data_IF_015510561319
#
_entry.id   IF_015510561319
#
_cell.length_a   1.000
_cell.length_b   1.000
_cell.length_c   1.000
_cell.angle_alpha   90.00
_cell.angle_beta   90.00
_cell.angle_gamma   90.00
#
_symmetry.space_group_name_H-M   'P 1'
#
loop_
_entity.id
_entity.type
_entity.pdbx_description
1 polymer ?
#
# COMPACT_ATOMS: atom_id res chain seq x y z
N UNK A 1 -9.10 9.28 23.84
CA UNK A 1 -9.09 7.87 23.45
C UNK A 1 -7.40 7.56 22.82
N UNK A 2 -7.23 6.52 23.71
CA UNK A 2 -5.22 5.81 23.99
C UNK A 2 -5.19 5.26 22.66
N UNK A 3 -4.64 5.35 22.27
CA UNK A 3 -3.87 4.33 21.19
C UNK A 3 -3.20 3.74 21.23
N UNK A 4 -3.91 2.16 21.04
CA UNK A 4 -3.04 1.11 21.19
C UNK A 4 -1.76 1.34 20.96
N UNK A 5 -1.06 0.78 21.44
CA UNK A 5 0.45 0.92 21.14
C UNK A 5 0.37 -0.60 20.76
N UNK A 6 0.77 -1.42 19.62
CA UNK A 6 1.02 -2.46 18.70
C UNK A 6 2.26 -3.26 19.27
N UNK A 7 2.03 -3.96 20.08
CA UNK A 7 2.87 -5.38 20.91
C UNK A 7 3.79 -5.55 19.40
N UNK A 8 4.73 -5.84 19.89
CA UNK A 8 5.83 -6.32 18.62
C UNK A 8 6.13 -7.81 19.25
N UNK A 9 5.64 -8.76 18.03
CA UNK A 9 5.89 -10.21 18.30
C UNK A 9 6.86 -10.79 18.23
N UNK A 10 7.13 -11.70 19.06
CA UNK A 10 8.15 -12.25 19.72
C UNK A 10 9.04 -12.72 18.34
N UNK A 11 9.97 -12.73 18.35
CA UNK A 11 11.12 -13.36 16.87
C UNK A 11 10.95 -15.03 16.97
N UNK A 12 10.58 -15.31 16.11
CA UNK A 12 10.06 -16.72 16.17
C UNK A 12 11.50 -17.79 16.18
N UNK A 13 11.84 -19.15 16.46
CA UNK A 13 13.47 -19.21 16.27
C UNK A 13 13.98 -19.70 15.12
N UNK A 14 13.15 -20.39 14.07
CA UNK A 14 13.11 -20.58 12.58
C UNK A 14 13.74 -18.96 12.19
N UNK A 15 13.56 -17.60 12.36
CA UNK A 15 13.39 -16.37 12.03
C UNK A 15 15.16 -16.45 12.06
N UNK A 16 15.67 -16.84 13.88
CA UNK A 16 16.82 -16.54 14.80
C UNK A 16 17.83 -17.95 13.87
N UNK A 17 17.42 -18.80 13.38
CA UNK A 17 18.16 -19.93 12.48
C UNK A 17 18.13 -18.84 10.95
N UNK A 18 17.57 -18.56 10.46
CA UNK A 18 17.40 -17.54 9.03
C UNK A 18 18.20 -16.56 9.48
N UNK A 19 18.27 -15.58 10.20
CA UNK A 19 19.29 -14.92 10.92
C UNK A 19 20.66 -14.89 10.64
N UNK A 20 20.62 -15.95 11.16
CA UNK A 20 21.96 -16.54 11.80
C UNK A 20 22.82 -16.67 10.42
N UNK A 21 22.34 -17.78 9.63
CA UNK A 21 22.06 -18.20 8.02
C UNK A 21 22.16 -17.31 7.26
N UNK A 22 22.11 -16.15 7.22
CA UNK A 22 21.97 -15.10 6.09
C UNK A 22 23.45 -14.58 7.14
N UNK A 23 23.75 -14.17 8.06
CA UNK A 23 25.00 -13.56 8.43
C UNK A 23 26.15 -14.64 7.96
N UNK A 24 26.48 -15.53 8.57
CA UNK A 24 27.13 -16.55 7.98
C UNK A 24 27.43 -16.15 6.00
N UNK A 25 26.17 -16.19 5.22
CA UNK A 25 26.28 -16.01 3.57
C UNK A 25 26.95 -14.84 3.68
N UNK A 26 26.61 -13.77 4.63
CA UNK A 26 26.95 -12.20 4.07
C UNK A 26 28.43 -12.85 4.33
N UNK A 27 29.07 -13.06 5.39
CA UNK A 27 30.39 -13.29 5.67
C UNK A 27 31.34 -13.33 3.97
N UNK A 28 30.38 -14.94 3.95
CA UNK A 28 31.15 -15.67 3.12
C UNK A 28 30.90 -14.84 1.64
N UNK A 29 29.78 -14.51 1.23
CA UNK A 29 29.79 -13.77 -0.02
C UNK A 29 30.15 -11.91 -0.28
N UNK A 30 30.81 -11.60 0.24
CA UNK A 30 31.19 -10.04 0.80
C UNK A 30 31.37 -9.43 0.02
N UNK A 31 31.64 -9.70 -1.19
CA UNK A 31 31.94 -8.35 -2.38
C UNK A 31 30.10 -8.24 -2.87
N UNK A 32 29.45 -9.36 -2.72
CA UNK A 32 27.72 -9.30 -3.45
C UNK A 32 27.38 -8.97 -2.17
N UNK A 33 27.47 -9.39 -0.69
CA UNK A 33 27.03 -8.46 0.41
C UNK A 33 27.08 -6.54 0.42
N UNK A 34 28.19 -6.42 0.13
CA UNK A 34 28.41 -4.94 -0.14
C UNK A 34 27.72 -4.30 -1.19
N UNK A 35 27.84 -4.98 -2.40
CA UNK A 35 26.96 -4.53 -3.44
C UNK A 35 25.96 -4.33 -3.50
N UNK A 36 25.04 -5.30 -2.94
CA UNK A 36 23.47 -5.10 -2.59
C UNK A 36 22.91 -4.10 -1.53
N UNK A 37 23.79 -4.32 -0.32
CA UNK A 37 23.24 -3.65 0.39
C UNK A 37 23.74 -1.90 0.37
N UNK A 38 24.47 -1.77 -0.60
CA UNK A 38 24.23 0.47 -1.15
C UNK A 38 23.23 -0.04 -2.19
N UNK A 39 22.83 -0.80 -3.53
CA UNK A 39 22.07 -0.83 -4.11
C UNK A 39 20.74 -1.01 -3.98
N UNK A 40 20.69 -1.64 -2.70
CA UNK A 40 19.42 -1.87 -2.25
C UNK A 40 18.71 -0.48 -1.41
N UNK A 41 19.38 0.29 -1.20
CA UNK A 41 19.46 1.51 -0.03
C UNK A 41 18.00 2.15 -0.42
N UNK A 42 17.46 2.30 -1.56
CA UNK A 42 16.37 3.18 -2.45
C UNK A 42 15.34 2.09 -2.01
N UNK A 43 15.25 1.14 -1.55
CA UNK A 43 14.05 -0.28 -1.06
C UNK A 43 14.30 -0.25 0.79
N UNK A 44 15.30 0.09 0.89
CA UNK A 44 15.32 0.48 1.93
C UNK A 44 14.39 1.80 2.73
N UNK A 45 14.38 2.61 1.52
CA UNK A 45 13.46 4.21 1.72
C UNK A 45 12.47 4.03 1.87
N UNK A 46 12.16 3.24 0.95
CA UNK A 46 10.36 2.98 0.25
C UNK A 46 9.86 2.19 1.54
N UNK A 47 10.79 0.97 2.00
CA UNK A 47 10.28 0.63 3.49
C UNK A 47 9.68 1.22 4.51
N UNK A 48 10.68 2.09 4.82
CA UNK A 48 10.36 2.51 6.22
C UNK A 48 9.34 3.95 5.71
N UNK A 49 9.32 4.58 4.12
CA UNK A 49 8.17 5.65 3.99
C UNK A 49 6.39 5.26 4.30
N UNK A 50 6.31 3.44 3.57
CA UNK A 50 5.29 2.94 3.61
C UNK A 50 5.17 2.49 5.01
N UNK A 51 4.29 3.32 5.51
CA UNK A 51 3.39 3.17 6.82
C UNK A 51 1.64 2.85 6.96
N UNK A 52 1.77 3.40 5.84
CA UNK A 52 0.37 3.41 4.85
C UNK A 52 -0.49 2.57 4.18
N UNK A 53 -1.19 1.57 4.63
CA UNK A 53 -2.29 0.04 4.07
C UNK A 53 -1.99 -0.45 3.04
N UNK A 54 -1.30 -0.39 2.17
CA UNK A 54 -1.10 -1.07 1.22
C UNK A 54 0.17 -1.97 1.07
N UNK A 55 1.15 -3.13 2.05
CA UNK A 55 2.13 -3.37 2.15
C UNK A 55 3.48 -4.20 0.75
N UNK A 56 2.70 -3.80 -0.34
CA UNK A 56 2.82 -3.98 -1.63
C UNK A 56 3.86 -3.43 -2.01
N UNK A 57 4.35 -1.76 -1.85
CA UNK A 57 5.08 -0.69 -2.44
C UNK A 57 6.80 -1.28 -1.84
N UNK A 58 6.83 -1.50 -0.92
CA UNK A 58 8.35 -2.45 -0.40
C UNK A 58 8.43 -3.08 -1.34
N UNK A 59 7.43 -4.32 -1.70
CA UNK A 59 7.61 -5.42 -2.23
C UNK A 59 8.17 -5.07 -3.60
N UNK A 60 7.48 -4.45 -4.68
CA UNK A 60 7.41 -3.45 -6.04
C UNK A 60 8.85 -2.77 -6.18
N UNK A 61 9.13 -2.11 -4.82
CA UNK A 61 10.40 -1.34 -5.58
C UNK A 61 11.33 -2.07 -5.20
N UNK A 62 11.12 -3.30 -4.51
CA UNK A 62 12.55 -3.87 -3.68
C UNK A 62 12.63 -4.94 -5.32
N UNK A 63 11.66 -5.56 -5.43
CA UNK A 63 11.93 -6.54 -6.59
C UNK A 63 12.71 -5.75 -7.86
N UNK A 64 11.94 -4.64 -8.11
CA UNK A 64 12.42 -3.74 -9.82
C UNK A 64 14.01 -3.24 -8.76
N UNK A 65 14.66 -2.90 -7.77
CA UNK A 65 15.69 -2.63 -7.45
C UNK A 65 16.44 -3.85 -7.54
N UNK A 66 16.20 -4.84 -7.51
CA UNK A 66 16.64 -5.85 -7.03
C UNK A 66 16.93 -6.73 -8.57
N UNK A 67 16.33 -6.48 -9.14
CA UNK A 67 16.26 -6.87 -10.87
C UNK A 67 17.45 -5.49 -11.63
N UNK A 68 17.35 -4.61 -10.92
CA UNK A 68 18.71 -3.32 -11.80
C UNK A 68 19.88 -3.87 -11.02
N UNK A 69 20.02 -4.40 -9.84
CA UNK A 69 21.23 -4.57 -9.34
C UNK A 69 21.68 -5.65 -9.75
N UNK A 70 20.97 -7.11 -10.29
CA UNK A 70 21.10 -8.33 -10.97
C UNK A 70 22.39 -8.73 -12.11
N UNK A 71 22.27 -8.14 -12.92
CA UNK A 71 23.52 -7.71 -13.89
C UNK A 71 25.05 -7.58 -13.13
N UNK A 72 24.91 -7.08 -12.52
CA UNK A 72 26.00 -6.03 -11.69
C UNK A 72 26.76 -7.16 -10.65
N UNK A 73 25.62 -8.21 -9.80
CA UNK A 73 25.37 -9.42 -9.16
C UNK A 73 26.10 -10.03 -10.03
N UNK A 74 25.58 -10.61 -11.35
CA UNK A 74 26.19 -11.32 -12.44
C UNK A 74 27.80 -11.32 -12.98
N UNK A 75 27.78 -10.02 -13.11
CA UNK A 75 29.67 -9.20 -13.54
C UNK A 75 30.42 -10.03 -12.30
N UNK A 76 30.15 -9.33 -11.40
CA UNK A 76 30.85 -9.76 -10.31
C UNK A 76 31.09 -11.02 -9.39
N UNK A 77 30.06 -11.73 -9.97
CA UNK A 77 30.16 -13.40 -10.24
C UNK A 77 31.10 -14.11 -10.73
N UNK A 78 30.65 -13.90 -12.37
CA UNK A 78 31.69 -14.02 -13.45
C UNK A 78 33.11 -13.53 -13.49
N UNK A 79 33.38 -12.48 -12.77
CA UNK A 79 34.33 -12.13 -12.58
C UNK A 79 35.73 -12.20 -11.63
N UNK A 80 35.96 -11.61 -11.09
CA UNK A 80 37.19 -11.76 -9.93
C UNK A 80 36.72 -11.94 -8.91
N UNK A 81 35.04 -11.92 -8.36
CA UNK A 81 34.31 -11.50 -7.05
C UNK A 81 35.83 -10.80 -5.88
N UNK A 82 36.07 -9.86 -6.17
CA UNK A 82 36.91 -9.32 -5.11
C UNK A 82 36.05 -7.97 -4.65
N UNK A 83 35.96 -7.60 -3.53
CA UNK A 83 35.95 -6.46 -2.60
C UNK A 83 36.29 -5.02 -3.42
N UNK A 84 37.59 -5.22 -3.84
CA UNK A 84 37.64 -3.96 -4.61
C UNK A 84 37.31 -4.10 -6.04
N UNK A 85 36.45 -4.79 -6.86
CA UNK A 85 35.42 -4.73 -7.84
C UNK A 85 34.24 -4.52 -7.69
N UNK A 86 33.90 -4.97 -6.54
CA UNK A 86 32.72 -4.15 -5.84
C UNK A 86 32.62 -2.91 -5.50
N UNK A 87 33.64 -2.54 -4.88
CA UNK A 87 33.63 -1.16 -4.79
C UNK A 87 33.82 -0.18 -5.71
N UNK A 88 34.93 -0.50 -6.84
CA UNK A 88 34.83 0.32 -7.84
C UNK A 88 33.53 0.62 -8.47
N UNK A 89 32.68 -0.65 -9.17
CA UNK A 89 31.22 -0.82 -9.39
C UNK A 89 30.54 0.01 -8.61
N UNK A 90 30.67 -0.06 -7.29
CA UNK A 90 30.00 0.96 -6.30
C UNK A 90 30.10 2.63 -6.56
N UNK A 91 31.25 2.79 -7.64
CA UNK A 91 31.81 4.36 -7.58
C UNK A 91 31.86 4.84 -9.36
N UNK A 92 31.21 3.35 -9.68
CA UNK A 92 30.94 3.88 -11.48
C UNK A 92 29.31 4.92 -11.18
N UNK A 93 29.49 5.80 -11.97
CA UNK A 93 28.31 6.73 -12.17
C UNK A 93 27.41 5.49 -12.93
N UNK A 94 27.71 4.91 -14.04
CA UNK A 94 27.04 3.91 -14.92
C UNK A 94 25.76 2.97 -13.91
N UNK A 95 26.88 2.20 -13.08
CA UNK A 95 26.57 1.42 -12.32
C UNK A 95 24.80 1.90 -11.65
N UNK A 96 25.48 3.23 -10.37
CA UNK A 96 24.53 3.70 -9.52
C UNK A 96 22.89 4.15 -10.39
N UNK A 97 23.33 5.09 -11.81
CA UNK A 97 22.03 5.26 -12.33
C UNK A 97 21.65 4.24 -12.98
N UNK A 98 22.32 2.91 -13.08
CA UNK A 98 20.81 1.99 -13.76
C UNK A 98 20.57 1.41 -12.53
N UNK A 99 20.86 1.19 -11.71
CA UNK A 99 20.71 0.35 -10.36
C UNK A 99 19.23 1.37 -9.77
N UNK A 100 19.72 2.43 -9.68
CA UNK A 100 18.22 3.33 -8.87
C UNK A 100 17.35 4.16 -9.99
N UNK A 101 17.94 4.00 -11.05
CA UNK A 101 16.56 4.12 -12.01
C UNK A 101 15.94 3.27 -12.15
N UNK A 102 16.35 1.55 -11.71
CA UNK A 102 15.48 0.60 -11.93
C UNK A 102 14.63 0.26 -10.27
N UNK A 103 15.02 1.37 -9.11
CA UNK A 103 14.02 1.34 -8.31
C UNK A 103 13.10 2.49 -8.77
N UNK A 104 13.39 3.83 -8.85
CA UNK A 104 12.80 4.88 -9.63
C UNK A 104 11.75 3.85 -10.15
N UNK A 105 11.62 3.25 -11.24
CA UNK A 105 10.35 2.33 -12.34
C UNK A 105 9.79 2.13 -11.10
N UNK A 106 10.39 0.78 -10.33
CA UNK A 106 9.97 0.34 -8.86
C UNK A 106 8.51 1.45 -8.24
N UNK A 107 8.57 2.97 -8.12
CA UNK A 107 8.57 3.48 -7.58
C UNK A 107 7.11 4.15 -8.32
N UNK A 108 7.49 3.79 -9.72
CA UNK A 108 6.37 4.91 -10.73
C UNK A 108 5.34 3.57 -11.08
N UNK A 109 5.49 2.28 -10.86
CA UNK A 109 4.89 1.36 -11.00
C UNK A 109 3.88 1.11 -9.90
N UNK A 110 4.37 1.37 -9.03
CA UNK A 110 3.87 1.59 -7.73
C UNK A 110 2.52 2.78 -7.63
N UNK A 111 3.19 3.88 -7.69
CA UNK A 111 2.07 5.02 -8.05
C UNK A 111 1.10 4.79 -8.97
N UNK A 112 1.48 3.92 -10.28
CA UNK A 112 0.73 4.28 -11.30
C UNK A 112 -0.89 2.89 -10.87
N UNK A 113 -0.49 1.77 -10.34
CA UNK A 113 -0.93 0.89 -9.71
C UNK A 113 -1.91 0.96 -8.13
N UNK A 114 -1.43 1.90 -7.74
CA UNK A 114 -2.10 2.83 -6.57
C UNK A 114 -3.28 3.96 -7.05
N UNK A 115 -2.99 4.42 -7.78
CA UNK A 115 -3.84 5.51 -8.45
C UNK A 115 -4.90 4.84 -9.08
N UNK A 116 -4.86 3.48 -10.32
CA UNK A 116 -5.73 2.85 -10.68
C UNK A 116 -6.85 2.41 -10.03
N UNK A 117 -5.91 1.67 -8.69
CA UNK A 117 -7.03 0.74 -7.59
C UNK A 117 -7.45 2.13 -7.18
N UNK A 118 -7.51 2.79 -6.72
CA UNK A 118 -8.26 4.16 -5.75
C UNK A 118 -9.11 4.31 -6.68
N UNK A 119 -8.95 4.58 -8.17
CA UNK A 119 -10.28 4.89 -8.79
C UNK A 119 -11.59 3.81 -9.11
N UNK A 120 -10.86 2.59 -9.33
CA UNK A 120 -11.78 1.42 -9.43
C UNK A 120 -12.77 1.10 -8.11
N UNK A 121 -12.04 1.48 -7.06
CA UNK A 121 -12.61 1.32 -6.08
C UNK A 121 -13.65 2.47 -5.48
N UNK A 122 -13.21 3.57 -6.01
CA UNK A 122 -14.26 4.57 -5.89
C UNK A 122 -15.46 4.51 -6.47
N UNK A 123 -15.03 4.27 -7.81
CA UNK A 123 -16.26 4.15 -9.01
C UNK A 123 -17.32 2.83 -8.77
N UNK A 124 -16.46 1.76 -7.69
CA UNK A 124 -17.25 0.27 -7.34
C UNK A 124 -17.92 0.85 -6.27
N UNK A 125 -17.54 1.61 -4.93
CA UNK A 125 -18.12 2.90 -4.33
C UNK A 125 -19.46 3.52 -4.78
N UNK A 126 -19.29 4.12 -5.41
CA UNK A 126 -20.28 5.01 -6.45
C UNK A 126 -21.28 4.29 -6.75
N UNK A 127 -21.02 2.86 -7.67
CA UNK A 127 -22.60 1.77 -8.08
C UNK A 127 -23.26 1.24 -6.95
N UNK A 128 -22.26 0.69 -5.74
CA UNK A 128 -22.58 0.84 -4.61
C UNK A 128 -24.15 1.51 -4.08
N UNK A 129 -23.55 2.80 -4.33
CA UNK A 129 -24.84 3.43 -3.67
C UNK A 129 -25.87 4.22 -4.47
N UNK A 130 -25.39 4.08 -5.70
CA UNK A 130 -26.51 4.03 -6.67
C UNK A 130 -27.23 2.89 -6.66
N UNK A 131 -27.00 1.51 -6.63
CA UNK A 131 -27.69 0.27 -6.51
C UNK A 131 -28.46 0.79 -4.83
N UNK A 132 -28.03 0.84 -4.26
CA UNK A 132 -28.96 1.28 -3.09
C UNK A 132 -30.07 2.48 -2.94
N UNK A 133 -29.46 3.65 -3.25
CA UNK A 133 -30.83 5.13 -3.80
C UNK A 133 -32.20 4.07 -4.82
N UNK A 134 -31.42 3.19 -5.89
CA UNK A 134 -32.62 2.73 -6.51
C UNK A 134 -33.32 1.72 -5.90
N UNK A 135 -33.06 1.14 -4.84
CA UNK A 135 -33.70 0.45 -3.61
C UNK A 135 -34.86 0.69 -3.23
N UNK A 136 -34.09 1.90 -2.24
CA UNK A 136 -34.95 3.33 -1.40
C UNK A 136 -36.00 3.84 -2.33
N UNK A 137 -35.61 3.88 -3.45
CA UNK A 137 -36.86 5.01 -4.17
C UNK A 137 -37.73 3.80 -4.61
N UNK A 138 -37.16 2.52 -4.90
CA UNK A 138 -38.59 1.45 -5.44
C UNK A 138 -39.60 1.23 -4.14
N UNK A 139 -38.67 0.91 -2.34
CA UNK A 139 -39.92 1.26 -1.64
C UNK A 139 -40.11 2.11 -1.19
N UNK A 140 -39.67 3.35 -1.12
CA UNK A 140 -40.97 4.27 -1.25
C UNK A 140 -42.20 4.71 -2.13
N UNK A 141 -41.71 4.24 -3.63
CA UNK A 141 -42.43 3.79 -4.30
C UNK A 141 -43.89 3.01 -4.13
N UNK A 142 -43.56 1.65 -3.58
CA UNK A 142 -43.99 0.92 -3.38
C UNK A 142 -44.95 0.77 -1.89
N UNK A 143 -44.56 1.33 -0.72
CA UNK A 143 -45.00 1.87 0.85
C UNK A 143 -45.29 2.80 1.05
N UNK A 144 -45.00 4.02 0.35
CA UNK A 144 -45.18 5.37 0.78
C UNK A 144 -44.08 6.29 1.13
N UNK A 145 -43.83 7.20 1.96
CA UNK A 145 -43.30 8.22 2.23
C UNK A 145 -42.80 7.49 4.15
N UNK A 146 -43.83 7.18 4.51
CA UNK A 146 -43.62 6.41 5.49
C UNK A 146 -42.43 5.44 5.99
N UNK A 147 -42.13 5.17 4.93
CA UNK A 147 -41.23 3.88 4.97
C UNK A 147 -39.39 4.29 5.29
N UNK A 148 -39.68 5.90 4.62
CA UNK A 148 -38.17 6.32 4.58
C UNK A 148 -37.29 6.59 5.80
N UNK A 149 -38.34 6.99 6.92
CA UNK A 149 -38.00 7.20 8.45
C UNK A 149 -37.67 8.39 8.69
N UNK A 150 -37.93 9.56 7.75
CA UNK A 150 -38.34 10.67 7.89
C UNK A 150 -39.44 11.35 8.36
N UNK A 151 -40.75 10.33 8.78
CA UNK A 151 -42.00 10.74 9.44
C UNK A 151 -41.51 10.80 10.68
N UNK A 152 -41.51 11.96 11.39
CA UNK A 152 -42.01 11.66 13.22
C UNK A 152 -42.72 11.31 13.82
N UNK A 153 -42.49 9.93 14.68
CA UNK A 153 -43.28 9.24 15.22
C UNK A 153 -43.73 9.62 16.13
N UNK A 154 -45.07 9.52 17.11
CA UNK A 154 -46.15 9.28 18.32
C UNK A 154 -44.99 8.84 19.38
N UNK A 155 -45.52 8.75 20.19
CA UNK A 155 -44.78 7.97 21.77
C UNK A 155 -44.97 6.54 21.51
N UNK A 156 -45.84 5.55 20.75
CA UNK A 156 -46.46 4.69 20.04
C UNK A 156 -45.85 4.07 18.97
N UNK A 157 -45.41 5.01 18.20
CA UNK A 157 -44.32 4.48 17.00
C UNK A 157 -45.06 4.28 15.70
N UNK A 158 -46.12 5.52 15.47
CA UNK A 158 -46.77 5.56 14.37
C UNK A 158 -46.29 6.84 13.78
N UNK A 159 -46.45 6.95 13.00
CA UNK A 159 -46.45 8.26 11.89
C UNK A 159 -47.25 9.32 12.15
N UNK A 160 -46.96 10.77 12.78
CA UNK A 160 -47.70 11.73 13.01
C UNK A 160 -48.30 12.01 11.39
N UNK A 161 -49.47 12.57 11.44
CA UNK A 161 -50.12 12.65 10.14
C UNK A 161 -49.90 14.62 10.62
N UNK A 162 -48.98 15.01 9.39
CA UNK A 162 -49.35 16.64 9.20
C UNK A 162 -49.65 16.58 7.70
N UNK A 163 -50.94 16.94 7.64
CA UNK A 163 -51.71 17.37 6.82
C UNK A 163 -51.43 18.73 6.30
N UNK A 164 -50.42 18.73 5.83
CA UNK A 164 -49.46 20.14 5.29
C UNK A 164 -48.58 20.05 3.96
N UNK A 165 -48.74 20.85 2.73
CA UNK A 165 -48.20 20.86 1.37
C UNK A 165 -46.54 21.27 1.42
N UNK A 166 -46.18 20.46 1.00
CA UNK A 166 -44.15 21.02 0.41
C UNK A 166 -43.61 21.51 0.97
N UNK A 167 -43.01 21.16 1.67
CA UNK A 167 -41.17 21.93 1.57
C UNK A 167 -40.88 22.81 2.04
N UNK A 168 -40.74 22.95 3.63
CA UNK A 168 -39.79 23.43 3.81
C UNK A 168 -38.24 23.11 5.05
N UNK A 169 -37.49 23.56 4.73
CA UNK A 169 -36.08 23.21 5.08
C UNK A 169 -35.97 24.24 6.16
N UNK A 170 -36.21 23.65 6.88
CA UNK A 170 -35.58 24.41 8.71
C UNK A 170 -34.03 24.69 8.38
N UNK A 171 -33.92 25.78 8.30
CA UNK A 171 -32.35 25.40 8.42
C UNK A 171 -32.30 26.20 10.11
N UNK A 172 -31.41 25.13 11.22
CA UNK A 172 -31.21 25.81 12.47
C UNK A 172 -29.89 27.02 11.68
N UNK A 173 -29.94 27.87 13.02
CA UNK A 173 -29.11 28.98 13.42
C UNK A 173 -27.84 27.91 14.34
#
# INVERSE_FOLDING_TARGET
>A
MAAKKKRKKPITWQTQVLLLFAFILSIVFLPTTILIFFGMLPTMVASFIGRGREGSRALTVGAMNFAGCFPFILDLWTSRNTVEQAVSMLFDPRTIVVMYCAAAVGYLIDWAVSGLVGNILVQQAKSRIAAIDERQAAMVKRWGHEVTGEVALDEQGFPMDDDGPVGTKTKKS
#
